data_IF_270377964614
#
_entry.id   IF_270377964614
#
_cell.length_a   1.000
_cell.length_b   1.000
_cell.length_c   1.000
_cell.angle_alpha   90.00
_cell.angle_beta   90.00
_cell.angle_gamma   90.00
#
_symmetry.space_group_name_H-M   'P 1'
#
loop_
_entity.id
_entity.type
_entity.pdbx_description
1 polymer ?
#
# COMPACT_ATOMS: atom_id res chain seq x y z
N UNK A 1 31.10 19.64 -26.84
CA UNK A 1 30.54 20.11 -26.34
C UNK A 1 30.65 21.44 -25.90
N UNK A 2 28.94 22.19 -26.43
CA UNK A 2 28.97 23.60 -26.29
C UNK A 2 28.73 24.02 -25.00
N UNK A 3 29.43 25.73 -25.38
CA UNK A 3 29.32 26.56 -23.49
C UNK A 3 27.95 26.05 -22.85
N UNK A 4 27.01 26.14 -23.90
CA UNK A 4 25.98 26.02 -22.96
C UNK A 4 25.30 24.73 -22.46
N UNK A 5 25.75 23.57 -22.97
CA UNK A 5 25.84 21.83 -22.83
C UNK A 5 26.64 22.04 -21.49
N UNK A 6 27.59 22.92 -21.31
CA UNK A 6 28.34 22.87 -20.00
C UNK A 6 27.77 23.68 -18.99
N UNK A 7 26.97 24.29 -19.49
CA UNK A 7 26.33 25.06 -18.22
C UNK A 7 25.33 24.16 -18.04
N UNK A 8 24.29 24.07 -18.89
CA UNK A 8 23.42 22.69 -18.53
C UNK A 8 23.20 21.63 -17.79
N UNK A 9 24.59 21.12 -17.67
CA UNK A 9 25.53 20.40 -16.80
C UNK A 9 25.89 20.94 -15.57
N UNK A 10 26.18 21.87 -15.43
CA UNK A 10 26.40 22.42 -14.08
C UNK A 10 25.57 22.38 -13.38
N UNK A 11 24.23 23.43 -13.95
CA UNK A 11 23.00 23.76 -13.14
C UNK A 11 22.18 22.62 -12.60
N UNK A 12 22.11 21.55 -13.52
CA UNK A 12 21.96 20.11 -13.10
C UNK A 12 22.58 19.21 -12.00
N UNK A 13 23.87 19.74 -11.86
CA UNK A 13 24.82 19.07 -10.96
C UNK A 13 24.18 19.66 -9.41
N UNK A 14 24.30 20.92 -9.41
CA UNK A 14 24.12 21.70 -8.23
C UNK A 14 22.31 21.61 -8.36
N UNK A 15 21.84 21.47 -9.07
CA UNK A 15 20.25 20.88 -8.25
C UNK A 15 20.29 19.54 -7.67
N UNK A 16 20.91 18.81 -8.29
CA UNK A 16 21.07 16.97 -7.73
C UNK A 16 21.79 16.99 -6.22
N UNK A 17 22.43 17.79 -6.33
CA UNK A 17 23.21 17.95 -4.73
C UNK A 17 22.38 19.10 -3.81
N UNK A 18 21.94 19.77 -4.38
CA UNK A 18 20.87 20.47 -3.28
C UNK A 18 19.84 19.56 -2.91
N UNK A 19 19.29 18.70 -3.80
CA UNK A 19 18.11 18.27 -3.64
C UNK A 19 18.26 16.70 -2.87
N UNK A 20 19.66 16.41 -2.97
CA UNK A 20 19.87 14.89 -2.54
C UNK A 20 20.45 15.42 -0.79
N UNK A 21 20.72 16.83 -0.39
CA UNK A 21 20.82 17.51 0.89
C UNK A 21 19.86 17.36 1.86
N UNK A 22 18.74 18.06 0.99
CA UNK A 22 17.60 18.52 1.51
C UNK A 22 16.53 17.10 1.40
N UNK A 23 16.58 16.26 0.74
CA UNK A 23 15.86 15.14 0.73
C UNK A 23 16.10 13.66 1.04
N UNK A 24 17.82 13.77 1.98
CA UNK A 24 18.38 12.83 2.59
C UNK A 24 17.45 11.84 3.69
N UNK A 25 16.85 10.54 3.39
CA UNK A 25 15.93 9.78 4.84
C UNK A 25 17.55 10.18 5.57
N UNK A 26 16.33 10.81 6.32
CA UNK A 26 16.45 10.32 8.00
C UNK A 26 17.44 8.98 8.41
N UNK A 27 18.17 8.60 9.61
CA UNK A 27 18.49 7.50 9.57
C UNK A 27 17.32 6.70 10.37
N UNK A 28 16.16 7.03 11.13
CA UNK A 28 14.90 6.60 11.87
C UNK A 28 14.23 5.37 10.88
N UNK A 29 14.03 6.06 9.66
CA UNK A 29 13.71 5.04 8.14
C UNK A 29 14.50 4.19 8.12
N UNK A 30 15.76 4.21 8.16
CA UNK A 30 16.79 3.38 7.03
C UNK A 30 16.89 2.13 9.12
N UNK A 31 16.28 2.42 9.95
CA UNK A 31 16.94 1.40 11.21
C UNK A 31 15.02 0.80 10.85
N UNK A 32 14.18 1.58 11.12
CA UNK A 32 12.87 0.65 10.76
C UNK A 32 13.08 0.02 9.24
N UNK A 33 13.75 0.33 8.13
CA UNK A 33 13.82 -0.64 6.92
C UNK A 33 14.71 -1.92 6.88
N UNK A 34 15.34 -1.76 7.84
CA UNK A 34 16.11 -2.70 8.06
C UNK A 34 15.81 -3.79 9.51
N UNK A 35 14.91 -3.45 10.24
CA UNK A 35 14.58 -4.16 11.28
C UNK A 35 13.16 -4.70 10.46
N UNK A 36 12.07 -4.21 9.95
CA UNK A 36 11.45 -4.85 8.64
C UNK A 36 12.28 -5.78 8.00
N UNK A 37 13.26 -5.99 7.35
CA UNK A 37 14.01 -7.00 6.41
C UNK A 37 14.58 -7.83 7.14
N UNK A 38 15.07 -7.56 8.93
CA UNK A 38 15.26 -8.88 9.28
C UNK A 38 14.11 -9.51 10.01
N UNK A 39 13.09 -9.04 10.01
CA UNK A 39 11.85 -10.12 10.77
C UNK A 39 11.16 -11.07 9.85
N UNK A 40 11.04 -10.50 8.27
CA UNK A 40 11.32 -11.67 7.46
C UNK A 40 11.90 -12.76 7.32
N UNK A 41 13.30 -12.83 6.98
CA UNK A 41 13.87 -13.67 7.39
C UNK A 41 14.01 -14.71 8.33
N UNK A 42 13.42 -14.91 9.42
CA UNK A 42 13.16 -15.34 10.81
C UNK A 42 11.88 -16.01 10.46
N UNK A 43 10.97 -15.89 9.29
CA UNK A 43 9.56 -16.27 9.42
C UNK A 43 9.94 -17.09 8.57
N UNK A 44 10.69 -17.10 7.32
CA UNK A 44 10.63 -18.49 6.41
C UNK A 44 11.80 -19.10 7.02
N UNK A 45 12.47 -19.12 7.49
CA UNK A 45 13.65 -20.38 8.67
C UNK A 45 12.75 -20.80 9.60
N UNK A 46 11.64 -20.94 9.63
CA UNK A 46 10.61 -21.36 10.63
C UNK A 46 9.90 -22.61 9.76
N UNK A 47 9.47 -22.05 8.33
CA UNK A 47 8.56 -22.84 7.97
C UNK A 47 9.16 -24.20 7.60
N UNK A 48 10.56 -24.19 7.20
CA UNK A 48 11.13 -24.97 6.32
C UNK A 48 11.53 -26.42 7.48
N UNK A 49 11.25 -26.38 8.18
CA UNK A 49 11.56 -27.15 9.54
C UNK A 49 10.21 -28.13 10.06
N UNK A 50 8.83 -27.86 8.70
CA UNK A 50 8.01 -28.95 9.69
C UNK A 50 7.84 -29.86 8.41
N UNK A 51 8.44 -30.21 7.07
CA UNK A 51 7.42 -30.78 6.24
C UNK A 51 8.26 -32.00 6.30
N UNK A 52 8.62 -32.66 6.67
CA UNK A 52 8.70 -34.22 7.10
C UNK A 52 8.50 -35.12 7.63
N UNK A 53 7.38 -34.89 8.28
CA UNK A 53 6.77 -35.96 8.62
C UNK A 53 4.76 -36.70 8.51
N UNK A 54 4.49 -36.66 7.30
CA UNK A 54 2.94 -36.93 7.39
C UNK A 54 2.75 -37.64 5.75
N UNK A 55 4.08 -38.89 5.60
CA UNK A 55 3.54 -39.42 4.07
C UNK A 55 3.84 -41.18 4.69
N UNK A 56 2.76 -41.43 5.33
CA UNK A 56 1.61 -42.93 5.06
C UNK A 56 0.26 -42.80 6.03
N UNK A 57 -0.45 -43.50 5.12
CA UNK A 57 -1.63 -43.88 5.27
C UNK A 57 -2.12 -42.60 4.99
N UNK A 58 -3.52 -42.88 4.06
CA UNK A 58 -4.81 -43.66 3.86
C UNK A 58 -4.58 -43.31 2.51
N UNK A 59 -4.49 -44.16 1.39
CA UNK A 59 -4.80 -44.96 0.86
C UNK A 59 -6.07 -45.91 0.41
N UNK A 60 -7.11 -45.80 0.80
CA UNK A 60 -8.50 -46.76 0.30
C UNK A 60 -9.74 -45.81 0.99
N UNK A 61 -10.17 -44.79 0.51
CA UNK A 61 -11.59 -45.11 0.60
C UNK A 61 -13.10 -43.78 -0.49
N UNK A 62 -12.63 -44.02 -1.64
CA UNK A 62 -14.00 -43.53 -2.51
C UNK A 62 -15.32 -43.39 -1.64
N UNK A 63 -15.87 -42.05 -1.57
CA UNK A 63 -16.54 -41.61 -0.98
C UNK A 63 -17.16 -40.40 -1.16
N UNK A 64 -18.07 -39.67 -2.15
CA UNK A 64 -18.87 -38.89 -1.97
C UNK A 64 -18.77 -38.05 -0.97
N UNK A 65 -18.50 -36.50 -0.16
CA UNK A 65 -19.26 -35.51 0.17
C UNK A 65 -18.03 -34.36 0.20
N UNK A 66 -18.38 -32.82 -0.63
CA UNK A 66 -18.15 -31.77 -0.32
C UNK A 66 -18.06 -31.65 1.24
N UNK A 67 -16.54 -31.27 1.23
CA UNK A 67 -15.79 -31.45 2.70
C UNK A 67 -15.02 -30.29 2.05
N UNK A 68 -14.73 -29.18 1.63
CA UNK A 68 -14.19 -28.06 1.36
C UNK A 68 -14.31 -26.94 1.99
N UNK A 69 -15.18 -26.65 2.86
CA UNK A 69 -16.15 -25.63 3.33
C UNK A 69 -16.07 -25.22 4.40
N UNK A 70 -14.99 -26.30 5.57
CA UNK A 70 -14.61 -26.06 6.57
C UNK A 70 -13.28 -25.53 6.87
N UNK A 71 -12.14 -25.28 6.50
CA UNK A 71 -11.11 -25.05 6.17
C UNK A 71 -10.83 -23.51 6.45
N UNK A 72 -11.17 -22.64 5.62
CA UNK A 72 -11.03 -20.94 6.13
C UNK A 72 -12.30 -20.36 6.98
N UNK A 73 -11.62 -20.30 7.94
CA UNK A 73 -12.69 -19.88 9.03
C UNK A 73 -11.90 -18.44 9.77
N UNK A 74 -10.67 -18.33 8.62
CA UNK A 74 -10.12 -16.68 9.26
C UNK A 74 -10.64 -15.86 8.56
N UNK A 75 -11.57 -15.49 9.57
CA UNK A 75 -13.01 -14.22 9.13
C UNK A 75 -11.74 -13.01 9.04
N UNK A 76 -11.40 -12.76 7.66
CA UNK A 76 -11.10 -11.87 7.27
C UNK A 76 -11.75 -10.62 7.59
N UNK A 77 -11.30 -9.49 8.39
CA UNK A 77 -12.28 -8.05 8.80
C UNK A 77 -11.84 -7.50 7.83
N UNK A 78 -12.85 -6.82 7.21
CA UNK A 78 -13.66 -5.84 6.45
C UNK A 78 -12.67 -4.67 6.79
N UNK A 79 -11.95 -4.35 6.08
CA UNK A 79 -10.97 -2.73 6.84
C UNK A 79 -11.16 -1.88 5.36
N UNK A 80 -11.33 -0.19 5.87
CA UNK A 80 -11.70 0.38 4.86
C UNK A 80 -10.10 1.06 4.48
N UNK A 81 -9.53 0.76 3.51
CA UNK A 81 -8.34 2.20 3.15
C UNK A 81 -8.41 3.03 2.44
N UNK A 82 -7.87 4.23 2.92
CA UNK A 82 -7.97 5.32 2.21
C UNK A 82 -6.54 5.58 1.47
N UNK A 83 -7.29 5.77 0.11
CA UNK A 83 -5.70 6.29 -0.56
C UNK A 83 -6.08 7.87 -1.21
N UNK A 84 -5.28 8.52 -1.02
CA UNK A 84 -4.80 9.96 -1.58
C UNK A 84 -3.96 10.50 -2.62
N UNK A 85 -4.03 11.36 -3.35
CA UNK A 85 -3.08 11.73 -4.40
C UNK A 85 -3.40 13.39 -4.01
N UNK A 86 -3.12 14.05 -5.51
CA UNK A 86 -3.05 15.49 -5.44
C UNK A 86 -4.67 15.97 -5.57
N UNK A 87 -5.51 15.30 -6.67
CA UNK A 87 -6.89 15.44 -7.12
C UNK A 87 -8.00 14.93 -6.58
N UNK A 88 -7.86 13.59 -5.89
CA UNK A 88 -8.74 12.45 -5.39
C UNK A 88 -8.33 11.89 -4.55
N UNK A 89 -9.53 11.00 -3.98
CA UNK A 89 -9.36 10.82 -2.47
C UNK A 89 -10.32 9.61 -2.48
N UNK A 90 -10.13 8.20 -2.46
CA UNK A 90 -10.62 6.70 -2.86
C UNK A 90 -10.23 6.48 -1.57
N UNK A 91 -11.48 5.56 -0.98
CA UNK A 91 -11.83 4.79 0.06
C UNK A 91 -12.24 3.14 -0.82
N UNK A 92 -11.20 2.21 -0.50
CA UNK A 92 -11.06 0.51 -0.77
C UNK A 92 -11.67 -0.13 0.59
N UNK A 93 -12.64 -1.32 0.21
CA UNK A 93 -12.78 -2.07 0.90
C UNK A 93 -11.31 -3.63 0.92
N UNK A 94 -11.08 -3.65 1.55
CA UNK A 94 -10.05 -5.05 1.56
C UNK A 94 -10.44 -6.10 1.69
N UNK A 95 -11.72 -6.89 1.63
CA UNK A 95 -12.48 -7.50 1.28
C UNK A 95 -13.11 -7.20 0.14
N UNK A 96 -12.25 -8.11 -1.16
CA UNK A 96 -12.70 -7.77 -2.64
C UNK A 96 -12.30 -6.88 -3.29
N UNK A 97 -11.74 -5.67 -2.50
CA UNK A 97 -10.94 -4.27 -3.66
C UNK A 97 -12.32 -3.34 -4.00
N UNK A 98 -13.28 -3.83 -3.08
CA UNK A 98 -14.75 -2.60 -3.79
C UNK A 98 -14.25 -1.15 -3.52
N UNK A 99 -14.26 -0.23 -4.22
CA UNK A 99 -14.66 0.84 -4.11
C UNK A 99 -16.09 1.68 -3.18
N UNK A 100 -15.66 2.12 -2.00
CA UNK A 100 -16.76 2.64 -1.31
C UNK A 100 -17.29 4.01 -1.30
N UNK A 101 -16.06 4.95 -1.58
CA UNK A 101 -16.44 6.20 -2.25
C UNK A 101 -14.86 6.93 -2.83
N UNK A 102 -15.73 7.75 -3.36
CA UNK A 102 -14.13 8.31 -4.15
C UNK A 102 -14.88 10.40 -3.84
N UNK A 103 -13.70 10.68 -3.48
CA UNK A 103 -13.62 12.30 -3.36
C UNK A 103 -12.78 13.06 -4.29
N UNK A 104 -13.15 14.42 -4.68
CA UNK A 104 -12.17 15.30 -5.48
C UNK A 104 -11.90 16.30 -4.47
N UNK A 105 -11.05 16.38 -4.42
CA UNK A 105 -10.27 17.62 -3.29
C UNK A 105 -10.51 18.96 -3.61
N UNK A 106 -10.50 19.35 -4.72
CA UNK A 106 -10.69 20.45 -5.25
C UNK A 106 -11.91 21.39 -5.79
N UNK A 107 -13.40 20.06 -5.59
CA UNK A 107 -14.51 20.54 -5.10
C UNK A 107 -15.78 20.19 -4.14
N UNK A 108 -16.43 20.92 -4.43
CA UNK A 108 -17.43 20.75 -3.05
C UNK A 108 -18.84 20.29 -3.76
N UNK A 109 -19.66 20.12 -2.68
CA UNK A 109 -21.25 20.41 -3.11
C UNK A 109 -21.64 21.82 -2.63
N UNK A 110 -22.80 21.70 -3.85
CA UNK A 110 -23.69 23.23 -3.79
C UNK A 110 -24.26 23.54 -2.52
N UNK A 111 -24.43 22.65 -1.13
CA UNK A 111 -24.39 22.92 0.13
C UNK A 111 -23.03 23.72 0.77
N UNK A 112 -21.82 22.90 0.92
CA UNK A 112 -20.69 23.39 1.15
C UNK A 112 -20.53 24.84 0.46
N UNK A 113 -20.72 25.02 -1.09
CA UNK A 113 -20.17 26.18 -1.63
C UNK A 113 -21.25 27.24 -1.52
N UNK A 114 -22.91 26.83 -0.86
CA UNK A 114 -23.59 28.57 -0.42
C UNK A 114 -22.95 28.62 0.92
N UNK A 115 -22.46 27.90 1.68
CA UNK A 115 -21.67 28.71 3.18
C UNK A 115 -20.78 30.15 3.25
N UNK A 116 -20.07 29.62 2.04
CA UNK A 116 -18.74 30.66 1.43
C UNK A 116 -18.01 30.97 2.73
N UNK A 117 -17.71 29.86 3.04
CA UNK A 117 -16.71 29.74 4.60
C UNK A 117 -15.53 29.97 3.76
N UNK A 118 -14.60 29.58 2.59
CA UNK A 118 -13.70 29.78 1.82
C UNK A 118 -12.68 28.53 1.93
N UNK A 119 -13.24 27.55 2.45
CA UNK A 119 -12.73 26.08 3.16
C UNK A 119 -13.57 24.93 1.73
N UNK A 120 -12.73 24.31 0.79
CA UNK A 120 -12.84 23.80 -0.15
C UNK A 120 -12.94 22.38 0.82
N UNK A 121 -14.24 21.65 0.82
CA UNK A 121 -14.76 20.65 1.38
C UNK A 121 -14.47 19.83 0.82
N UNK A 122 -14.07 18.42 0.38
CA UNK A 122 -14.20 17.45 -0.86
C UNK A 122 -15.06 16.41 -1.06
N UNK A 123 -15.72 16.76 -2.69
CA UNK A 123 -17.13 16.24 -2.81
C UNK A 123 -16.98 14.87 -2.93
N UNK A 124 -17.71 14.76 -2.47
CA UNK A 124 -18.47 12.91 -2.60
C UNK A 124 -18.77 12.11 -3.63
N UNK A 125 -18.55 11.92 -4.71
CA UNK A 125 -19.44 11.35 -5.43
C UNK A 125 -20.55 9.94 -5.38
N UNK A 126 -20.03 9.22 -4.81
CA UNK A 126 -20.88 8.27 -4.17
C UNK A 126 -20.57 7.75 -2.92
#
# INVERSE_FOLDING_TARGET
>A
MDKNSIIGLGIIGVILVTFTLLNRPSEDELKKQQEKAKKEKIVEEKEEKEEQTQTKNLAAKETSKDTTSSLIKDTVKAQTLRLESNKLIVDINTLGGNIEAVYLKDYESYRHFKLNDKQIKALKLF
#
